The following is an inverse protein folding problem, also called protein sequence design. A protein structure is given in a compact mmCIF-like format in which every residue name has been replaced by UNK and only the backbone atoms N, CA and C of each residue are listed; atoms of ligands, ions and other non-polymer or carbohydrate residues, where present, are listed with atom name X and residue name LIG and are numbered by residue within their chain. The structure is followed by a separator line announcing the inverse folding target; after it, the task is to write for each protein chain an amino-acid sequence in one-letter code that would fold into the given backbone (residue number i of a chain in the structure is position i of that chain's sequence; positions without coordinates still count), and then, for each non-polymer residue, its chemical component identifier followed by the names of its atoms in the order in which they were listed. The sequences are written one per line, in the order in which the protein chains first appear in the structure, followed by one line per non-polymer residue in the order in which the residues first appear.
data_IF_105539043855
#
_entry.id   IF_105539043855
#
_cell.length_a   1.000
_cell.length_b   1.000
_cell.length_c   1.000
_cell.angle_alpha   90.00
_cell.angle_beta   90.00
_cell.angle_gamma   90.00
#
_symmetry.space_group_name_H-M   'P 1'
#
loop_
_entity.id
_entity.type
_entity.pdbx_description
1 polymer ?
#
# COMPACT_ATOMS: atom_id res chain seq x y z
N UNK A 1 50.91 8.32 16.95
CA UNK A 1 49.77 8.28 16.57
C UNK A 1 49.11 7.30 15.71
N UNK A 2 48.58 6.60 15.95
CA UNK A 2 48.12 4.97 14.71
C UNK A 2 46.39 5.77 14.44
N UNK A 3 46.20 6.45 13.15
CA UNK A 3 44.97 6.65 12.51
C UNK A 3 44.10 5.20 11.89
N UNK A 4 42.86 4.89 13.10
CA UNK A 4 42.35 3.59 12.07
C UNK A 4 41.45 4.54 11.27
N UNK A 5 41.17 4.09 10.28
CA UNK A 5 40.23 4.65 9.20
C UNK A 5 39.13 3.42 8.74
N UNK A 6 37.95 3.89 9.55
CA UNK A 6 36.42 2.72 9.33
C UNK A 6 36.01 3.02 8.49
N UNK A 7 36.01 2.20 7.31
CA UNK A 7 35.03 2.95 6.41
C UNK A 7 33.73 2.35 6.48
N UNK A 8 32.73 3.72 6.37
CA UNK A 8 30.96 2.97 6.65
C UNK A 8 30.68 1.90 5.46
N UNK A 9 30.41 0.82 5.69
CA UNK A 9 29.45 -0.37 4.85
C UNK A 9 28.06 0.51 4.69
N UNK A 10 28.24 0.95 3.55
CA UNK A 10 26.83 1.37 2.77
C UNK A 10 25.85 0.31 2.30
N UNK A 11 24.99 -0.10 3.10
CA UNK A 11 23.91 -1.17 3.08
C UNK A 11 23.47 -0.61 1.53
N UNK A 12 23.48 -1.00 0.54
CA UNK A 12 22.51 -0.24 -0.63
C UNK A 12 21.35 -1.13 -0.78
N UNK A 13 20.18 -0.84 -0.11
CA UNK A 13 18.69 -1.51 -0.64
C UNK A 13 18.35 -1.05 -1.62
N UNK A 14 18.68 -2.16 -2.66
CA UNK A 14 18.21 -2.04 -4.27
C UNK A 14 16.79 -2.93 -3.69
N UNK A 15 15.98 -1.34 -3.95
CA UNK A 15 14.24 -1.77 -4.40
C UNK A 15 14.55 -3.16 -5.96
N UNK A 16 13.77 -3.94 -5.53
CA UNK A 16 13.87 -4.77 -6.46
C UNK A 16 13.05 -4.52 -7.76
N UNK A 17 12.54 -4.36 -8.71
CA UNK A 17 11.85 -4.44 -9.52
C UNK A 17 10.55 -6.03 -9.82
N UNK A 18 9.74 -6.23 -9.28
CA UNK A 18 9.49 -7.50 -9.58
C UNK A 18 8.86 -7.59 -10.88
N UNK A 19 9.04 -7.81 -11.80
CA UNK A 19 8.49 -7.64 -13.47
C UNK A 19 7.99 -9.57 -13.12
N UNK A 20 6.78 -9.12 -12.77
CA UNK A 20 5.40 -10.85 -13.13
C UNK A 20 4.83 -10.16 -14.42
N UNK A 21 5.20 -10.55 -15.48
CA UNK A 21 4.42 -10.82 -16.28
C UNK A 21 3.23 -12.09 -16.52
N UNK A 22 2.23 -12.13 -16.15
CA UNK A 22 0.91 -12.86 -15.79
C UNK A 22 -0.43 -12.41 -14.95
N UNK A 23 -0.32 -12.04 -13.69
CA UNK A 23 -1.29 -11.69 -13.05
C UNK A 23 -2.54 -10.83 -13.59
N UNK A 24 -3.21 -11.46 -14.03
CA UNK A 24 -4.78 -10.53 -14.50
C UNK A 24 -5.35 -9.81 -13.64
N UNK A 25 -5.25 -10.19 -12.46
CA UNK A 25 -5.76 -9.99 -11.29
C UNK A 25 -5.09 -9.07 -10.19
N UNK A 26 -4.97 -7.46 -9.92
CA UNK A 26 -4.36 -6.71 -8.84
C UNK A 26 -4.27 -7.38 -7.69
N UNK A 27 -4.90 -7.89 -6.98
CA UNK A 27 -5.37 -8.63 -5.76
C UNK A 27 -4.38 -9.87 -5.58
N UNK A 28 -3.57 -10.41 -6.64
CA UNK A 28 -2.78 -11.17 -6.91
C UNK A 28 -1.29 -10.64 -6.83
N UNK A 29 -1.13 -9.30 -7.33
CA UNK A 29 -0.17 -8.35 -6.91
C UNK A 29 -0.01 -7.86 -5.78
N UNK A 30 -0.97 -7.43 -4.82
CA UNK A 30 -1.21 -6.86 -3.50
C UNK A 30 -0.99 -7.85 -2.86
N UNK A 31 -1.07 -9.35 -3.11
CA UNK A 31 -0.83 -10.65 -1.90
C UNK A 31 0.49 -10.69 -2.26
N UNK A 32 1.23 -10.20 -3.53
CA UNK A 32 2.58 -10.63 -3.88
C UNK A 32 3.72 -9.81 -3.57
N UNK A 33 3.29 -8.55 -3.45
CA UNK A 33 4.01 -7.59 -2.84
C UNK A 33 4.40 -7.54 -1.84
N UNK A 34 6.09 -7.05 -1.72
CA UNK A 34 7.26 -7.44 -0.53
C UNK A 34 6.63 -6.57 0.57
N UNK A 35 6.01 -6.88 1.92
CA UNK A 35 5.34 -6.68 3.11
C UNK A 35 6.42 -6.02 4.03
N UNK A 36 6.09 -5.14 5.12
CA UNK A 36 6.85 -4.39 6.32
C UNK A 36 7.17 -5.56 6.94
N UNK A 37 8.01 -6.22 7.17
CA UNK A 37 8.06 -7.86 8.39
C UNK A 37 7.71 -7.20 9.76
N UNK A 38 7.66 -5.79 10.41
CA UNK A 38 6.90 -5.51 11.81
C UNK A 38 5.47 -5.20 11.31
N UNK A 39 5.16 -5.59 9.79
CA UNK A 39 3.45 -5.33 9.75
C UNK A 39 3.39 -4.03 10.18
N UNK A 40 4.20 -3.14 10.56
CA UNK A 40 3.36 -1.39 10.35
C UNK A 40 3.35 -1.08 9.10
N UNK A 41 3.50 -1.26 7.71
CA UNK A 41 3.52 -1.27 6.72
C UNK A 41 2.33 -0.75 5.83
N UNK A 42 2.11 0.10 4.86
CA UNK A 42 1.00 0.40 4.27
C UNK A 42 1.54 0.00 2.68
N UNK A 43 0.08 -0.31 1.57
CA UNK A 43 0.04 -0.25 0.24
C UNK A 43 -0.59 1.08 -0.06
N UNK A 44 -0.38 1.72 -0.94
CA UNK A 44 -0.70 2.80 -2.05
C UNK A 44 -0.95 2.81 -3.19
N UNK A 45 -1.52 2.85 -3.90
CA UNK A 45 -1.74 3.38 -5.11
C UNK A 45 -1.96 4.86 -5.33
N UNK A 46 -0.59 5.32 -6.34
CA UNK A 46 -0.08 6.37 -6.30
C UNK A 46 -0.86 6.53 -7.51
N UNK A 47 -1.00 8.49 -7.68
CA UNK A 47 -1.80 8.91 -8.70
C UNK A 47 -1.36 8.65 -10.20
N UNK A 48 -0.11 8.42 -10.55
CA UNK A 48 0.60 7.84 -11.22
C UNK A 48 -0.07 6.75 -11.70
N UNK A 49 -0.36 5.71 -10.86
CA UNK A 49 -1.06 4.25 -11.66
C UNK A 49 -0.01 3.58 -10.96
N UNK A 50 1.07 4.18 -10.05
CA UNK A 50 2.57 2.25 -9.59
C UNK A 50 1.48 2.24 -7.93
N UNK A 51 1.31 1.25 -7.78
CA UNK A 51 1.19 0.59 -6.66
C UNK A 51 2.94 0.40 -5.52
N UNK A 52 2.59 0.87 -4.45
CA UNK A 52 4.17 1.44 -3.25
C UNK A 52 3.39 0.43 -2.40
N UNK A 53 4.56 -0.22 -2.34
CA UNK A 53 4.71 -1.09 -0.85
C UNK A 53 5.87 -0.48 0.50
N UNK A 54 5.08 0.72 1.59
CA UNK A 54 5.75 1.33 2.32
C UNK A 54 6.13 0.20 3.54
N UNK A 55 7.19 0.59 4.09
CA UNK A 55 7.04 0.39 5.94
C UNK A 55 6.46 1.41 6.84
N UNK A 56 6.55 0.92 7.88
CA UNK A 56 6.18 1.96 8.79
C UNK A 56 6.96 3.60 9.00
N UNK A 57 8.08 3.84 8.69
CA UNK A 57 8.56 4.65 8.74
C UNK A 57 8.91 5.81 7.11
N UNK A 58 8.10 4.88 6.08
CA UNK A 58 7.82 5.02 5.04
C UNK A 58 8.45 4.96 3.72
N UNK A 59 9.59 4.10 4.19
CA UNK A 59 10.72 3.71 3.67
C UNK A 59 10.01 2.58 1.95
N UNK A 60 10.32 2.78 1.02
CA UNK A 60 10.18 2.40 0.05
C UNK A 60 10.66 0.73 -0.49
N UNK A 61 9.35 -0.16 0.13
CA UNK A 61 9.98 -2.10 -0.33
C UNK A 61 10.03 -2.55 -1.07
N UNK A 62 9.21 -2.15 -2.18
CA UNK A 62 8.89 -2.57 -3.31
C UNK A 62 7.70 -1.39 -4.37
N UNK A 63 7.59 -1.39 -5.80
CA UNK A 63 6.54 -1.41 -5.78
C UNK A 63 6.25 -2.33 -7.32
N UNK A 64 4.96 -1.39 -7.78
CA UNK A 64 4.70 -2.43 -9.27
C UNK A 64 4.00 -1.21 -10.19
N UNK A 65 4.18 -1.44 -11.27
CA UNK A 65 3.47 -0.43 -12.00
C UNK A 65 2.01 -1.33 -12.28
N UNK A 66 0.78 -0.35 -12.74
CA UNK A 66 -0.62 -1.04 -12.79
C UNK A 66 -0.73 -0.59 -14.21
N UNK A 67 -1.10 -2.03 -15.13
CA UNK A 67 -2.34 -1.63 -16.32
C UNK A 67 -3.31 -1.00 -15.83
N UNK A 68 -4.02 0.03 -16.59
CA UNK A 68 -5.27 0.35 -16.28
C UNK A 68 -6.42 -0.57 -16.17
N UNK A 69 -6.45 -1.63 -16.17
CA UNK A 69 -7.72 -2.30 -15.84
C UNK A 69 -6.79 -3.27 -14.36
N UNK A 70 -5.77 -3.24 -14.22
CA UNK A 70 -5.48 -3.60 -12.27
C UNK A 70 -5.60 -2.03 -11.87
N UNK A 71 -5.56 -1.22 -12.37
CA UNK A 71 -6.04 0.06 -11.93
C UNK A 71 -7.49 0.48 -11.41
N UNK A 72 -8.51 -0.24 -12.43
CA UNK A 72 -9.86 -0.51 -12.22
C UNK A 72 -10.24 -1.76 -11.12
N UNK A 73 -9.89 -2.68 -11.22
CA UNK A 73 -10.24 -3.60 -10.27
C UNK A 73 -9.62 -3.65 -8.70
N UNK A 74 -9.21 -2.29 -8.82
CA UNK A 74 -8.39 -1.83 -7.38
C UNK A 74 -9.35 -0.72 -6.82
N UNK A 75 -9.62 0.16 -7.47
CA UNK A 75 -10.49 1.07 -7.33
C UNK A 75 -11.99 0.77 -7.18
N UNK A 76 -12.41 -0.12 -7.94
CA UNK A 76 -13.99 -0.77 -8.03
C UNK A 76 -14.05 -1.43 -6.33
N UNK A 77 -13.30 -1.85 -5.61
CA UNK A 77 -13.23 -1.82 -4.26
C UNK A 77 -13.98 -0.76 -3.48
N UNK A 78 -13.37 0.13 -3.35
CA UNK A 78 -13.38 1.08 -2.52
C UNK A 78 -15.49 1.31 -2.54
N UNK A 79 -15.95 2.06 -1.76
CA UNK A 79 -17.11 2.20 -1.77
C UNK A 79 -17.51 3.56 -2.84
N UNK A 80 -18.58 3.83 -3.23
CA UNK A 80 -19.36 5.01 -3.16
C UNK A 80 -18.62 6.16 -2.04
N UNK A 81 -18.60 7.41 -1.73
CA UNK A 81 -18.37 8.25 -3.06
C UNK A 81 -16.97 7.76 -3.60
N UNK A 82 -15.95 7.62 -2.53
CA UNK A 82 -14.81 7.79 -2.55
C UNK A 82 -14.80 6.97 -4.19
N UNK A 83 -14.69 5.64 -4.31
CA UNK A 83 -14.90 4.77 -5.86
C UNK A 83 -14.89 5.80 -7.03
N UNK A 84 -15.95 7.01 -6.99
CA UNK A 84 -15.97 7.68 -8.00
C UNK A 84 -15.22 8.62 -8.44
N UNK A 85 -14.92 9.10 -6.66
CA UNK A 85 -13.34 10.17 -6.93
C UNK A 85 -12.40 9.88 -7.65
N UNK A 86 -11.92 8.75 -7.60
CA UNK A 86 -10.96 7.47 -7.74
C UNK A 86 -10.64 7.42 -9.10
N UNK A 87 -12.09 7.11 -9.89
CA UNK A 87 -12.28 6.42 -11.08
C UNK A 87 -12.14 7.96 -11.86
N UNK A 88 -12.26 9.47 -11.59
CA UNK A 88 -11.85 10.61 -12.01
C UNK A 88 -10.43 11.03 -12.17
N UNK A 89 -9.88 10.42 -10.75
CA UNK A 89 -8.47 10.63 -11.10
C UNK A 89 -7.79 9.64 -12.02
N UNK A 90 -7.90 8.45 -11.69
CA UNK A 90 -7.49 7.28 -12.30
C UNK A 90 -7.76 7.25 -13.98
N UNK A 91 -8.75 8.53 -14.54
CA UNK A 91 -9.15 8.06 -15.94
C UNK A 91 -8.11 8.57 -16.85
N UNK A 92 -7.54 7.65 -17.80
CA UNK A 92 -6.64 7.64 -18.55
C UNK A 92 -5.04 7.52 -18.29
N UNK A 93 -4.83 7.03 -17.04
CA UNK A 93 -3.76 6.62 -16.07
C UNK A 93 -3.27 5.14 -16.63
N UNK A 94 -1.92 5.14 -17.25
CA UNK A 94 -1.51 3.85 -17.16
C UNK A 94 -0.24 3.56 -16.55
N UNK A 95 0.21 2.84 -15.08
CA UNK A 95 1.37 3.03 -14.49
C UNK A 95 2.63 2.71 -14.81
N UNK A 96 2.61 2.19 -16.62
CA UNK A 96 3.36 1.39 -17.09
C UNK A 96 3.98 2.27 -17.74
N UNK A 97 3.63 3.74 -18.09
CA UNK A 97 4.48 5.10 -18.78
C UNK A 97 5.25 5.31 -17.48
N UNK A 98 5.46 4.84 -16.35
CA UNK A 98 6.08 5.60 -14.88
C UNK A 98 7.41 4.87 -15.30
N UNK A 99 8.18 5.15 -16.17
CA UNK A 99 9.80 5.15 -16.65
C UNK A 99 10.65 5.03 -15.74
N UNK A 100 10.87 5.90 -15.13
CA UNK A 100 11.55 7.02 -13.90
C UNK A 100 11.59 6.85 -12.48
N UNK A 101 11.83 5.49 -12.21
CA UNK A 101 11.61 4.71 -11.15
C UNK A 101 12.29 5.42 -9.55
N UNK A 102 13.13 5.92 -10.00
CA UNK A 102 14.10 6.69 -9.00
C UNK A 102 12.98 8.69 -8.86
N UNK A 103 11.93 8.29 -8.71
CA UNK A 103 10.92 9.48 -8.61
C UNK A 103 10.22 8.93 -7.95
N UNK A 104 9.76 7.90 -7.52
CA UNK A 104 9.33 7.01 -6.71
C UNK A 104 9.71 6.85 -5.32
N UNK A 105 11.14 7.16 -5.14
CA UNK A 105 12.14 7.42 -3.93
C UNK A 105 11.37 9.17 -3.03
N UNK A 106 10.79 9.84 -4.13
CA UNK A 106 10.14 10.90 -3.13
C UNK A 106 8.89 11.24 -2.97
N UNK A 107 8.15 9.74 -2.28
CA UNK A 107 7.00 9.77 -1.93
C UNK A 107 6.62 10.88 -1.11
N UNK A 108 5.89 11.52 -0.86
CA UNK A 108 5.54 12.73 0.53
C UNK A 108 4.68 12.13 1.13
N UNK A 109 5.18 11.19 2.04
CA UNK A 109 4.89 10.33 3.19
C UNK A 109 3.88 11.25 4.37
N UNK A 110 3.91 12.34 4.42
CA UNK A 110 3.03 13.26 5.13
C UNK A 110 2.38 13.53 4.73
N UNK A 111 1.50 13.36 3.36
CA UNK A 111 0.33 13.20 2.90
C UNK A 111 -0.44 11.95 2.90
N UNK A 112 -0.03 10.94 3.41
CA UNK A 112 -0.49 9.60 3.76
C UNK A 112 -0.83 9.19 5.42
N UNK A 113 0.21 9.59 5.78
CA UNK A 113 0.24 9.51 7.64
C UNK A 113 -0.71 10.13 7.91
N UNK A 114 -1.66 9.55 8.84
CA UNK A 114 -2.42 10.64 9.39
C UNK A 114 -1.89 11.44 10.57
N UNK A 115 -2.11 12.64 10.62
CA UNK A 115 -1.59 13.73 11.50
C UNK A 115 -1.68 13.19 12.54
N UNK A 116 -0.56 13.36 13.62
CA UNK A 116 -0.61 12.50 14.90
C UNK A 116 -1.69 13.33 15.68
N UNK A 117 -3.25 13.28 15.80
CA UNK A 117 -4.27 13.72 16.73
C UNK A 117 -5.64 13.29 15.80
N UNK A 118 -6.60 12.51 16.92
CA UNK A 118 -8.49 12.79 16.85
C UNK A 118 -8.43 10.86 16.53
N UNK A 119 -8.33 9.94 16.99
CA UNK A 119 -9.24 8.68 16.80
C UNK A 119 -10.47 9.54 17.49
N UNK A 120 -11.62 9.12 16.04
CA UNK A 120 -12.97 9.25 16.39
C UNK A 120 -13.75 7.95 14.94
N UNK A 121 -13.98 7.11 15.49
CA UNK A 121 -15.56 5.82 15.53
C UNK A 121 -14.97 5.55 14.06
N UNK A 122 -16.07 4.17 13.54
CA UNK A 122 -16.97 3.94 14.33
C UNK A 122 -16.71 2.19 14.43
N UNK A 123 -16.91 1.34 15.60
CA UNK A 123 -16.59 0.31 15.68
C UNK A 123 -18.12 -0.78 15.67
N UNK A 124 -17.28 -1.94 14.96
CA UNK A 124 -18.32 -3.11 14.42
C UNK A 124 -18.69 -3.80 14.83
N UNK A 125 -19.05 -4.84 15.02
CA UNK A 125 -19.45 -5.59 16.36
C UNK A 125 -18.45 -6.93 15.92
N UNK A 126 -17.87 -7.59 17.44
CA UNK A 126 -17.21 -9.05 17.00
C UNK A 126 -18.41 -10.00 17.18
N UNK A 127 -17.74 -11.73 16.13
CA UNK A 127 -17.98 -12.61 16.34
C UNK A 127 -17.25 -13.51 15.79
N UNK A 128 -17.23 -14.76 16.66
CA UNK A 128 -15.41 -15.06 16.72
C UNK A 128 -16.19 -16.34 15.66
N UNK A 129 -14.78 -16.60 14.45
CA UNK A 129 -14.93 -18.09 13.83
C UNK A 129 -14.09 -18.55 13.16
N UNK A 130 -12.57 -18.84 13.42
CA UNK A 130 -11.04 -18.45 12.76
C UNK A 130 -11.00 -18.85 12.29
N UNK A 131 -10.21 -18.64 11.28
CA UNK A 131 -8.94 -18.67 10.02
C UNK A 131 -9.44 -19.08 8.88
N UNK A 132 -10.25 -19.67 8.53
CA UNK A 132 -10.87 -19.86 7.05
C UNK A 132 -11.85 -18.51 5.95
N UNK A 133 -12.10 -17.58 7.62
CA UNK A 133 -13.28 -16.70 6.96
C UNK A 133 -12.29 -15.65 7.05
N UNK A 134 -10.97 -15.33 7.77
CA UNK A 134 -10.54 -14.43 7.71
C UNK A 134 -9.97 -13.51 6.53
N UNK A 135 -9.28 -14.51 5.27
CA UNK A 135 -8.98 -13.70 3.50
C UNK A 135 -10.21 -12.79 3.22
N UNK A 136 -11.20 -13.70 4.17
CA UNK A 136 -12.41 -12.88 2.86
C UNK A 136 -13.38 -11.68 3.76
N UNK A 137 -13.12 -11.26 4.69
CA UNK A 137 -13.65 -10.89 5.70
C UNK A 137 -12.75 -9.36 5.61
N UNK A 138 -11.11 -9.34 5.60
CA UNK A 138 -10.26 -8.10 5.89
C UNK A 138 -10.79 -7.05 4.53
N UNK A 139 -11.05 -7.61 3.28
CA UNK A 139 -11.38 -6.26 2.12
C UNK A 139 -12.97 -5.52 2.09
N UNK A 140 -13.68 -5.86 3.81
CA UNK A 140 -15.10 -5.31 4.12
C UNK A 140 -14.40 -3.77 5.53
N UNK A 141 -13.43 -4.12 5.85
CA UNK A 141 -12.42 -3.10 7.16
C UNK A 141 -12.16 -2.18 6.43
N UNK A 142 -12.51 -0.58 6.83
CA UNK A 142 -11.67 0.93 6.62
C UNK A 142 -10.81 0.90 7.31
N UNK A 143 -9.33 1.86 6.80
CA UNK A 143 -8.03 1.36 7.90
C UNK A 143 -7.81 2.81 7.69
N UNK A 144 -7.44 3.60 8.87
CA UNK A 144 -6.73 4.71 8.84
C UNK A 144 -4.94 4.09 9.02
N UNK A 145 -4.81 3.12 9.51
CA UNK A 145 -3.17 2.27 9.47
C UNK A 145 -3.51 1.07 9.34
N UNK A 146 -2.11 0.02 9.52
CA UNK A 146 -2.42 -1.18 9.65
C UNK A 146 -2.82 -1.53 10.74
N UNK A 147 -2.31 -0.77 12.16
CA UNK A 147 -2.58 -1.56 13.37
C UNK A 147 -3.94 -2.37 13.31
N UNK A 148 -5.14 -1.19 12.64
CA UNK A 148 -6.53 -1.80 12.55
C UNK A 148 -6.36 -3.33 11.97
N UNK A 149 -5.93 -3.50 10.87
CA UNK A 149 -6.05 -4.47 9.94
C UNK A 149 -5.31 -5.74 10.82
N UNK A 150 -4.59 -5.29 11.89
CA UNK A 150 -3.92 -6.29 12.52
C UNK A 150 -5.55 -7.13 13.62
N UNK A 151 -6.08 -5.88 14.34
CA UNK A 151 -7.13 -6.56 15.16
C UNK A 151 -8.24 -7.37 14.38
N UNK A 152 -8.28 -7.47 12.70
CA UNK A 152 -9.17 -8.09 12.19
C UNK A 152 -8.22 -9.06 11.39
N UNK A 153 -6.90 -9.65 11.73
CA UNK A 153 -5.79 -10.55 11.23
C UNK A 153 -6.04 -10.68 10.01
N UNK A 154 -5.75 -9.17 9.38
CA UNK A 154 -4.89 -8.74 7.87
C UNK A 154 -3.84 -7.78 8.07
N UNK A 155 -3.12 -8.51 7.27
CA UNK A 155 -1.67 -8.01 6.84
C UNK A 155 -1.02 -6.39 6.83
N UNK A 156 -2.12 -5.55 5.58
CA UNK A 156 -2.09 -4.25 5.36
C UNK A 156 -3.57 -3.46 5.08
N UNK A 157 -2.74 -2.07 5.30
CA UNK A 157 -3.90 -1.15 4.79
C UNK A 157 -3.11 -0.69 3.56
N UNK A 158 -4.39 -0.85 2.16
CA UNK A 158 -4.22 -0.15 1.29
C UNK A 158 -5.36 0.75 0.52
N UNK A 159 -4.58 1.89 0.54
CA UNK A 159 -4.87 2.83 0.16
C UNK A 159 -4.96 3.50 -1.18
N UNK A 160 -5.37 4.64 -1.98
CA UNK A 160 -5.29 5.17 -3.01
C UNK A 160 -5.55 6.74 -3.54
N UNK A 161 -4.13 7.35 -4.07
CA UNK A 161 -4.63 8.75 -4.06
C UNK A 161 -4.29 9.50 -2.30
N UNK A 162 -4.74 10.51 -2.50
CA UNK A 162 -4.67 11.31 -1.08
C UNK A 162 -5.89 10.96 -0.14
N UNK A 163 -6.42 9.98 -0.10
CA UNK A 163 -7.49 9.04 1.09
C UNK A 163 -6.51 8.94 2.15
N UNK A 164 -7.07 9.29 3.29
CA UNK A 164 -6.72 9.47 4.31
C UNK A 164 -6.30 7.99 5.25
N UNK A 165 -7.28 7.35 4.50
CA UNK A 165 -8.25 5.53 4.76
C UNK A 165 -7.93 5.07 3.90
N UNK A 166 -8.12 3.64 3.94
CA UNK A 166 -7.90 2.15 3.01
C UNK A 166 -8.98 1.37 3.17
N UNK A 167 -8.50 0.44 2.55
CA UNK A 167 -9.04 -1.02 2.88
C UNK A 167 -8.01 -2.19 3.68
N UNK A 168 -8.36 -3.17 4.63
CA UNK A 168 -7.90 -4.21 5.32
C UNK A 168 -7.64 -5.00 3.81
N UNK A 169 -6.22 -5.77 3.59
CA UNK A 169 -6.00 -6.49 2.92
C UNK A 169 -5.33 -7.76 3.86
#
# INVERSE_FOLDING_TARGET
MKFQATLPLAVLLSAASVTSSGTNNVWDIVATLIQAPSGDGYLHLDDDGVLISLSGSGDVLAYRQLDPKQINQYINRFPSPAREHLLGVFKGVDGRDVIDIAQLAHFDLKALLPEPDEASLPVASSSSTLNHLAERACHNYACSGPVLCYSYTCSVCAKADHLHWGLCY
#
